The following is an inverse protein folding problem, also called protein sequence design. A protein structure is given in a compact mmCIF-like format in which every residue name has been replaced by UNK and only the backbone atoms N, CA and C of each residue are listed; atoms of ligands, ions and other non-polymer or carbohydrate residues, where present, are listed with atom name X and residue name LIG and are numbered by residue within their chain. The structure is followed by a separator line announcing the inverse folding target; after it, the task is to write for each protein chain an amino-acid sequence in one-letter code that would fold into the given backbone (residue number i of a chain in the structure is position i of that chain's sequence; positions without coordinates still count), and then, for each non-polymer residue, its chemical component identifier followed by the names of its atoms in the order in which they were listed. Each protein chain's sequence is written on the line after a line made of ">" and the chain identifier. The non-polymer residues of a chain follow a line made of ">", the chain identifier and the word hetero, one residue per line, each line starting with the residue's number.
data_IF_886584480606
#
_entry.id   IF_886584480606
#
_cell.length_a   1.000
_cell.length_b   1.000
_cell.length_c   1.000
_cell.angle_alpha   90.00
_cell.angle_beta   90.00
_cell.angle_gamma   90.00
#
_symmetry.space_group_name_H-M   'P 1'
#
loop_
_entity.id
_entity.type
_entity.pdbx_description
1 polymer ?
#
# COMPACT_ATOMS: atom_id res chain seq x y z
N UNK A 1 37.58 -30.95 -2.99
CA UNK A 1 36.25 -29.61 -3.33
C UNK A 1 34.92 -29.98 -3.37
N UNK A 2 34.51 -30.73 -4.48
CA UNK A 2 33.37 -30.80 -4.91
C UNK A 2 32.28 -30.99 -4.18
N UNK A 3 32.74 -31.65 -3.10
CA UNK A 3 31.91 -32.53 -2.04
C UNK A 3 31.66 -31.43 -0.89
N UNK A 4 32.65 -31.04 -1.04
CA UNK A 4 32.53 -30.02 0.23
C UNK A 4 31.70 -29.13 -0.32
N UNK A 5 31.66 -29.04 -1.39
CA UNK A 5 30.74 -27.34 -1.99
C UNK A 5 29.12 -27.72 -2.10
N UNK A 6 29.07 -29.19 -2.08
CA UNK A 6 27.86 -29.79 -2.26
C UNK A 6 27.17 -30.64 -1.67
N UNK A 7 27.84 -29.91 -0.04
CA UNK A 7 27.28 -30.90 1.32
C UNK A 7 25.62 -30.52 1.11
N UNK A 8 25.13 -31.43 1.62
CA UNK A 8 23.72 -32.14 2.03
C UNK A 8 22.23 -31.24 1.15
N UNK A 9 22.55 -29.77 1.62
CA UNK A 9 21.77 -28.90 0.90
C UNK A 9 21.87 -27.80 0.25
N UNK A 10 22.72 -27.66 -0.54
CA UNK A 10 22.93 -26.46 -0.99
C UNK A 10 24.29 -25.76 -1.23
N UNK A 11 24.71 -24.99 -2.63
CA UNK A 11 26.13 -24.61 -2.63
C UNK A 11 26.13 -23.91 -1.71
N UNK A 12 27.20 -23.74 -0.47
CA UNK A 12 27.22 -22.57 0.58
C UNK A 12 28.45 -21.54 -0.04
N UNK A 13 28.79 -20.79 0.60
CA UNK A 13 29.63 -19.53 0.74
C UNK A 13 31.16 -20.06 0.64
N UNK A 14 32.10 -19.37 -0.17
CA UNK A 14 33.47 -19.65 0.19
C UNK A 14 33.81 -19.61 1.95
N UNK A 15 33.38 -19.19 2.50
CA UNK A 15 33.78 -19.38 3.92
C UNK A 15 33.37 -20.58 4.68
N UNK A 16 32.30 -21.39 3.89
CA UNK A 16 31.85 -22.88 4.64
C UNK A 16 32.82 -23.91 3.97
N UNK A 17 32.91 -23.58 2.62
CA UNK A 17 33.87 -24.46 2.00
C UNK A 17 35.52 -24.60 2.73
N UNK A 18 35.65 -23.20 3.33
CA UNK A 18 37.14 -23.60 3.77
C UNK A 18 37.11 -24.10 5.25
N UNK A 19 35.71 -23.51 6.07
CA UNK A 19 35.90 -24.43 7.23
C UNK A 19 35.97 -25.82 6.98
N UNK A 20 35.12 -26.59 6.17
CA UNK A 20 35.20 -27.61 6.52
C UNK A 20 36.30 -28.67 5.73
N UNK A 21 37.17 -27.64 5.29
CA UNK A 21 38.27 -28.62 4.84
C UNK A 21 39.26 -28.33 5.32
N UNK A 22 39.23 -26.85 6.24
CA UNK A 22 40.10 -27.22 7.41
C UNK A 22 39.97 -27.59 8.80
N UNK A 23 38.80 -28.76 8.88
CA UNK A 23 38.38 -29.30 10.14
C UNK A 23 39.01 -31.01 9.20
N UNK A 24 39.57 -30.84 8.06
CA UNK A 24 39.87 -32.34 8.13
C UNK A 24 41.23 -32.37 7.42
N UNK A 25 41.40 -31.74 6.67
CA UNK A 25 42.69 -31.15 5.86
C UNK A 25 43.70 -29.82 6.64
N UNK A 26 45.23 -29.98 6.75
CA UNK A 26 46.05 -28.88 6.87
C UNK A 26 46.47 -28.31 5.69
N UNK A 27 46.39 -27.30 4.67
CA UNK A 27 46.70 -26.87 3.65
C UNK A 27 46.87 -25.54 3.60
N UNK A 28 47.84 -25.23 3.45
CA UNK A 28 48.95 -23.54 3.18
C UNK A 28 47.90 -23.31 1.73
N UNK A 29 48.25 -21.72 2.31
CA UNK A 29 46.92 -21.02 0.80
C UNK A 29 45.36 -20.85 0.62
N UNK A 30 45.05 -21.96 1.62
CA UNK A 30 43.30 -22.74 1.39
C UNK A 30 42.63 -21.93 0.94
N UNK A 31 42.40 -20.59 1.03
CA UNK A 31 41.43 -19.46 0.92
C UNK A 31 41.81 -19.09 -0.39
N UNK A 32 42.72 -18.85 -0.57
CA UNK A 32 43.18 -18.77 -1.95
C UNK A 32 43.02 -19.73 -3.69
N UNK A 33 42.87 -21.17 -3.39
CA UNK A 33 42.31 -22.49 -3.83
C UNK A 33 41.33 -22.55 -3.94
N UNK A 34 40.46 -21.75 -2.85
CA UNK A 34 38.55 -22.47 -2.94
C UNK A 34 37.83 -20.73 -3.39
N UNK A 35 38.77 -19.94 -3.46
CA UNK A 35 38.32 -18.49 -4.22
C UNK A 35 38.80 -18.78 -6.15
N UNK A 36 39.80 -19.24 -6.23
CA UNK A 36 39.89 -19.73 -7.50
C UNK A 36 38.98 -20.70 -8.05
N UNK A 37 38.91 -21.68 -7.39
CA UNK A 37 37.82 -23.10 -7.40
C UNK A 37 36.43 -22.15 -7.70
N UNK A 38 35.72 -21.81 -6.29
CA UNK A 38 34.63 -20.95 -7.15
C UNK A 38 34.66 -19.61 -8.37
N UNK A 39 35.86 -19.17 -8.43
CA UNK A 39 35.62 -18.58 -9.72
C UNK A 39 35.55 -18.53 -11.33
N UNK A 40 36.00 -20.50 -10.76
CA UNK A 40 36.07 -21.57 -12.29
C UNK A 40 34.77 -22.58 -12.22
N UNK A 41 34.19 -22.24 -11.06
CA UNK A 41 33.21 -23.40 -11.26
C UNK A 41 31.94 -22.01 -11.59
N UNK A 42 31.55 -22.96 -12.76
CA UNK A 42 30.42 -22.01 -13.64
C UNK A 42 29.19 -22.37 -13.30
N UNK A 43 28.65 -23.31 -12.24
CA UNK A 43 26.75 -23.38 -11.64
C UNK A 43 27.46 -22.56 -10.49
N UNK A 44 28.21 -22.03 -9.63
CA UNK A 44 28.18 -20.94 -8.72
C UNK A 44 27.81 -19.60 -9.26
N UNK A 45 28.29 -19.25 -10.71
CA UNK A 45 27.76 -18.19 -11.39
C UNK A 45 25.98 -18.40 -11.76
N UNK A 46 25.87 -19.27 -11.99
CA UNK A 46 24.41 -19.42 -12.57
C UNK A 46 23.68 -19.57 -11.07
N UNK A 47 24.18 -20.32 -10.44
CA UNK A 47 22.66 -20.57 -9.04
C UNK A 47 22.86 -19.60 -7.99
N UNK A 48 24.18 -18.71 -7.84
CA UNK A 48 24.33 -17.61 -6.87
C UNK A 48 23.72 -16.06 -7.85
N UNK A 49 23.86 -15.94 -9.04
CA UNK A 49 23.13 -15.00 -9.95
C UNK A 49 25.09 -14.16 -9.59
N UNK A 50 25.37 -13.23 -10.32
CA UNK A 50 25.96 -12.26 -10.32
C UNK A 50 26.57 -11.27 -9.00
N UNK A 51 27.42 -9.78 -8.93
CA UNK A 51 27.33 -9.59 -8.22
C UNK A 51 26.16 -8.34 -8.17
N UNK A 52 24.97 -8.32 -7.30
CA UNK A 52 23.95 -7.50 -7.70
C UNK A 52 24.29 -6.23 -7.73
N UNK A 53 24.25 -5.21 -8.79
CA UNK A 53 24.54 -4.05 -8.45
C UNK A 53 22.92 -3.42 -8.96
N UNK A 54 22.40 -2.54 -7.83
CA UNK A 54 21.56 -2.22 -8.04
C UNK A 54 21.42 -0.83 -9.41
N UNK A 55 20.34 -1.12 -10.17
CA UNK A 55 20.57 -0.10 -11.61
C UNK A 55 19.88 1.76 -10.68
N UNK A 56 20.68 2.37 -11.16
CA UNK A 56 19.96 3.49 -10.58
C UNK A 56 18.14 3.59 -10.42
N UNK A 57 17.83 4.25 -9.43
CA UNK A 57 16.87 4.67 -9.27
C UNK A 57 16.14 5.53 -10.57
N UNK A 58 15.18 4.90 -11.67
CA UNK A 58 14.40 5.78 -12.34
C UNK A 58 14.01 7.26 -11.89
N UNK A 59 13.36 8.23 -12.23
CA UNK A 59 13.29 9.36 -12.24
C UNK A 59 12.14 9.01 -11.41
N UNK A 60 11.30 9.61 -10.24
CA UNK A 60 10.25 9.90 -9.28
C UNK A 60 9.54 11.26 -9.90
N UNK A 61 8.42 10.49 -10.01
CA UNK A 61 7.49 11.26 -10.69
C UNK A 61 6.58 11.86 -9.72
N UNK A 62 7.15 13.42 -8.77
CA UNK A 62 5.77 13.83 -7.61
C UNK A 62 5.09 15.04 -8.61
N UNK A 63 4.17 15.18 -7.85
CA UNK A 63 2.74 16.01 -8.08
C UNK A 63 2.18 16.77 -6.87
N UNK A 64 2.16 18.85 -6.88
CA UNK A 64 1.94 18.97 -5.43
C UNK A 64 0.85 19.38 -6.16
N UNK A 65 -0.16 18.68 -7.10
CA UNK A 65 -1.38 19.31 -7.47
C UNK A 65 -2.35 18.23 -7.00
N UNK A 66 -3.17 18.69 -6.62
CA UNK A 66 -4.24 17.41 -6.13
C UNK A 66 -5.37 16.68 -7.49
N UNK A 67 -5.61 15.39 -7.19
CA UNK A 67 -5.83 14.76 -8.16
C UNK A 67 -4.61 14.85 -9.69
N UNK A 68 -3.89 15.01 -9.61
CA UNK A 68 -2.89 15.04 -10.55
C UNK A 68 -2.78 13.51 -11.10
N UNK A 69 -2.38 12.70 -9.93
CA UNK A 69 -1.63 11.66 -9.83
C UNK A 69 -2.48 10.74 -8.72
N UNK A 70 -2.84 9.75 -9.55
CA UNK A 70 -3.45 8.95 -8.80
C UNK A 70 -2.92 7.31 -9.00
N UNK A 71 -2.18 6.93 -7.52
CA UNK A 71 -1.94 5.68 -7.66
C UNK A 71 -2.81 5.00 -6.82
N UNK A 72 -2.74 3.33 -7.51
CA UNK A 72 -3.64 2.87 -7.18
C UNK A 72 -3.32 1.31 -7.16
N UNK A 73 -3.50 0.03 -6.63
CA UNK A 73 -3.16 -1.12 -6.76
C UNK A 73 -4.26 -2.17 -5.42
N UNK A 74 -4.26 -3.14 -6.07
CA UNK A 74 -4.88 -4.42 -5.55
C UNK A 74 -4.27 -5.38 -4.31
N UNK A 75 -4.79 -5.36 -2.67
CA UNK A 75 -4.67 -6.08 -1.94
C UNK A 75 -5.58 -7.15 -1.66
N UNK A 76 -4.48 -7.91 -1.62
CA UNK A 76 -5.44 -9.33 -1.48
C UNK A 76 -5.80 -9.65 0.03
N UNK A 77 -7.27 -9.69 0.50
CA UNK A 77 -7.30 -10.01 2.55
C UNK A 77 -7.44 -11.51 1.99
N UNK A 78 -7.46 -12.37 1.54
CA UNK A 78 -8.25 -13.99 1.36
C UNK A 78 -9.76 -13.60 1.37
N UNK A 79 -10.78 -14.62 2.39
CA UNK A 79 -11.91 -14.61 1.87
C UNK A 79 -12.70 -14.10 3.05
N UNK A 80 -13.59 -12.93 2.64
CA UNK A 80 -14.51 -12.20 3.64
C UNK A 80 -15.63 -13.51 3.67
N UNK A 81 -16.31 -12.96 4.44
CA UNK A 81 -17.57 -13.45 4.72
C UNK A 81 -18.90 -13.22 3.83
N UNK A 82 -18.17 -12.38 2.53
CA UNK A 82 -18.97 -11.85 1.09
C UNK A 82 -18.40 -12.62 0.49
N UNK A 83 -18.57 -12.02 -0.93
CA UNK A 83 -17.64 -12.06 -2.57
C UNK A 83 -16.03 -11.85 -2.13
N UNK A 84 -16.14 -10.98 -1.48
CA UNK A 84 -15.30 -10.08 -1.39
C UNK A 84 -13.82 -10.62 -1.54
N UNK A 85 -13.17 -10.80 -1.91
CA UNK A 85 -11.54 -11.24 -1.70
C UNK A 85 -10.18 -10.19 -2.02
N UNK A 86 -10.51 -9.28 -2.62
CA UNK A 86 -9.83 -8.17 -3.03
C UNK A 86 -10.44 -6.62 -2.63
N UNK A 87 -9.49 -6.08 -1.83
CA UNK A 87 -9.30 -4.74 -1.64
C UNK A 87 -9.10 -3.65 -2.90
N UNK A 88 -9.09 -3.09 -3.73
CA UNK A 88 -9.00 -1.80 -4.30
C UNK A 88 -7.81 -0.63 -3.38
N UNK A 89 -7.05 0.02 -3.39
CA UNK A 89 -6.24 0.52 -2.74
C UNK A 89 -6.22 2.11 -4.04
N UNK A 90 -6.56 3.07 -3.90
CA UNK A 90 -6.60 4.49 -4.87
C UNK A 90 -5.82 5.26 -3.55
N UNK A 91 -4.84 6.12 -3.99
CA UNK A 91 -4.45 7.39 -3.42
C UNK A 91 -3.60 8.23 -4.45
N UNK A 92 -3.82 9.80 -3.75
CA UNK A 92 -3.32 10.85 -4.48
C UNK A 92 -1.58 11.25 -4.25
N UNK A 93 -1.49 11.46 -4.89
CA UNK A 93 0.21 11.72 -4.75
C UNK A 93 0.30 12.77 -3.77
N UNK A 94 -0.50 13.93 -4.20
CA UNK A 94 0.02 15.37 -3.95
C UNK A 94 -0.67 15.58 -2.13
N UNK A 95 -1.65 14.76 -2.06
CA UNK A 95 -2.27 15.05 -0.30
C UNK A 95 -2.64 13.59 0.45
N UNK A 96 -1.51 12.56 -0.33
CA UNK A 96 -1.87 11.32 0.36
C UNK A 96 -3.43 10.92 0.64
N UNK A 97 -4.53 11.29 0.28
CA UNK A 97 -5.33 11.37 0.60
C UNK A 97 -5.72 9.46 -0.22
N UNK A 98 -6.51 8.93 0.53
CA UNK A 98 -6.56 7.26 0.51
C UNK A 98 -8.33 6.45 0.36
N UNK A 99 -8.55 6.26 -0.63
CA UNK A 99 -9.88 5.73 -0.66
C UNK A 99 -9.54 4.26 -0.90
N UNK A 100 -10.48 3.30 -0.35
CA UNK A 100 -10.65 1.79 -0.10
C UNK A 100 -11.63 1.22 -0.39
N UNK A 101 -11.54 0.41 -1.60
CA UNK A 101 -12.92 -0.52 -2.32
C UNK A 101 -12.89 -2.09 -1.67
N UNK A 102 -14.22 -2.38 -1.60
CA UNK A 102 -14.19 -3.71 -1.50
C UNK A 102 -14.39 -4.52 -3.16
N UNK A 103 -13.52 -5.62 -3.39
CA UNK A 103 -13.46 -6.41 -4.69
C UNK A 103 -14.12 -7.67 -4.79
N UNK A 104 -14.99 -7.89 -5.74
CA UNK A 104 -15.17 -9.67 -5.98
C UNK A 104 -14.03 -9.95 -6.68
N UNK A 105 -14.60 -11.28 -6.91
CA UNK A 105 -13.67 -12.38 -8.08
C UNK A 105 -13.68 -11.95 -9.27
N UNK A 106 -13.82 -11.23 -9.62
CA UNK A 106 -13.97 -10.06 -11.26
C UNK A 106 -13.64 -8.84 -11.77
N UNK A 107 -13.02 -8.15 -10.29
CA UNK A 107 -13.27 -7.17 -9.88
C UNK A 107 -14.09 -5.80 -10.46
N UNK A 108 -15.20 -6.26 -9.47
CA UNK A 108 -16.75 -5.73 -9.48
C UNK A 108 -16.61 -5.20 -8.11
N UNK A 109 -16.13 -3.54 -8.23
CA UNK A 109 -16.25 -3.39 -6.52
C UNK A 109 -17.75 -2.83 -6.26
N UNK A 110 -18.58 -2.61 -5.17
CA UNK A 110 -19.61 -3.12 -4.90
C UNK A 110 -20.48 -1.40 -5.10
N UNK A 111 -19.73 -0.30 -4.65
CA UNK A 111 -20.23 0.20 -3.40
C UNK A 111 -19.09 2.14 -3.91
N UNK A 112 -18.49 1.78 -4.96
CA UNK A 112 -18.45 3.24 -5.91
C UNK A 112 -19.41 4.14 -6.09
N UNK A 113 -19.55 5.35 -5.56
CA UNK A 113 -20.31 6.39 -6.54
C UNK A 113 -20.08 6.85 -7.66
N UNK A 114 -19.08 6.09 -8.28
CA UNK A 114 -18.39 5.70 -9.75
C UNK A 114 -18.52 4.39 -9.97
N UNK A 115 -19.86 3.86 -10.52
CA UNK A 115 -19.80 2.27 -10.68
C UNK A 115 -18.53 1.88 -12.20
N UNK A 116 -17.42 1.67 -11.55
CA UNK A 116 -16.33 1.01 -12.14
C UNK A 116 -16.50 -0.64 -11.81
N UNK A 117 -16.76 -0.88 -12.78
CA UNK A 117 -16.57 -2.26 -13.00
C UNK A 117 -15.04 -2.25 -13.36
N UNK A 118 -13.88 -2.16 -12.77
CA UNK A 118 -12.50 -2.27 -13.07
C UNK A 118 -12.27 -3.84 -13.26
N UNK A 119 -12.52 -4.77 -14.23
CA UNK A 119 -11.86 -5.53 -14.50
C UNK A 119 -11.24 -5.16 -15.70
N UNK A 120 -9.54 -5.49 -15.22
CA UNK A 120 -8.22 -4.82 -15.93
C UNK A 120 -8.54 -4.92 -17.44
N UNK A 121 -9.42 -5.28 -18.05
CA UNK A 121 -9.62 -5.27 -19.62
C UNK A 121 -8.64 -3.62 -19.83
N UNK A 122 -7.34 -3.77 -20.09
CA UNK A 122 -6.42 -2.40 -20.87
C UNK A 122 -7.91 -1.78 -21.81
N UNK A 123 -9.11 -2.35 -22.22
CA UNK A 123 -10.11 -1.45 -22.91
C UNK A 123 -11.13 -0.47 -22.56
N UNK A 124 -11.26 -1.07 -21.30
CA UNK A 124 -12.46 -0.05 -20.05
C UNK A 124 -11.56 1.07 -19.59
N UNK A 125 -10.19 0.83 -19.05
CA UNK A 125 -9.46 1.22 -18.58
C UNK A 125 -8.54 2.64 -19.61
N UNK A 126 -8.25 2.12 -21.36
CA UNK A 126 -8.37 3.02 -22.31
C UNK A 126 -9.71 3.86 -22.41
N UNK A 127 -10.50 3.50 -22.20
CA UNK A 127 -11.88 4.36 -22.51
C UNK A 127 -12.18 5.47 -21.82
N UNK A 128 -12.02 4.65 -20.31
CA UNK A 128 -12.39 5.71 -18.86
C UNK A 128 -11.16 7.09 -19.68
N UNK A 129 -9.74 6.53 -19.59
CA UNK A 129 -9.02 8.03 -19.73
C UNK A 129 -9.38 8.60 -20.94
N UNK A 130 -9.31 8.05 -22.44
CA UNK A 130 -10.13 8.90 -23.34
C UNK A 130 -11.13 9.75 -22.04
N UNK A 131 -12.14 9.40 -21.79
CA UNK A 131 -13.48 10.49 -21.34
C UNK A 131 -12.57 10.98 -20.28
N UNK A 132 -11.91 10.51 -19.38
CA UNK A 132 -11.35 12.03 -18.69
C UNK A 132 -10.23 12.47 -18.87
N UNK A 133 -9.69 12.70 -20.24
CA UNK A 133 -8.52 13.11 -20.42
C UNK A 133 -7.45 12.51 -19.43
N UNK A 134 -7.42 11.26 -18.40
CA UNK A 134 -6.09 11.14 -17.97
C UNK A 134 -5.29 10.50 -19.05
N UNK A 135 -3.42 10.27 -18.95
CA UNK A 135 -2.63 9.90 -18.80
C UNK A 135 -2.74 8.37 -18.06
N UNK A 136 -2.83 7.12 -18.65
CA UNK A 136 -2.06 5.95 -17.79
C UNK A 136 -0.94 5.84 -17.57
N UNK A 137 -0.24 6.03 -16.70
CA UNK A 137 1.19 5.24 -17.07
C UNK A 137 1.54 3.79 -16.21
N UNK A 138 1.87 2.74 -17.28
CA UNK A 138 1.91 1.30 -16.37
C UNK A 138 3.08 1.32 -15.50
N UNK A 139 3.47 1.02 -14.33
CA UNK A 139 5.16 0.88 -13.34
C UNK A 139 5.39 -0.32 -14.49
N UNK A 140 6.65 -0.11 -14.72
CA UNK A 140 7.27 -1.14 -15.20
C UNK A 140 7.40 -2.62 -14.35
N UNK A 141 7.34 -3.68 -14.94
CA UNK A 141 7.85 -5.08 -14.01
C UNK A 141 8.69 -4.83 -13.32
N UNK A 142 8.68 -5.49 -11.88
CA UNK A 142 10.73 -4.94 -11.10
C UNK A 142 10.61 -3.76 -11.03
N UNK A 143 10.04 -2.94 -10.95
CA UNK A 143 10.18 -1.19 -10.49
C UNK A 143 9.82 -0.55 -9.05
N UNK A 144 9.53 -1.56 -8.20
CA UNK A 144 8.68 -1.51 -7.05
C UNK A 144 9.45 -0.01 -6.59
N UNK A 145 9.91 0.43 -6.22
CA UNK A 145 10.12 1.82 -5.91
C UNK A 145 9.45 2.98 -6.60
N UNK A 146 8.49 2.96 -7.84
CA UNK A 146 7.90 3.66 -8.51
C UNK A 146 6.64 3.63 -8.13
N UNK A 147 6.18 2.17 -7.02
CA UNK A 147 4.49 2.17 -6.43
C UNK A 147 4.83 1.92 -4.95
N UNK A 148 6.43 2.08 -4.47
CA UNK A 148 6.25 1.75 -3.03
C UNK A 148 5.68 2.86 -1.88
N UNK A 149 4.92 4.17 -2.84
CA UNK A 149 4.16 5.05 -1.50
C UNK A 149 2.80 4.48 -1.51
N UNK A 150 2.30 3.63 -2.55
CA UNK A 150 1.38 2.63 -2.08
C UNK A 150 1.30 1.44 -1.05
N UNK A 151 2.56 0.74 -1.54
CA UNK A 151 3.16 -0.36 -0.63
C UNK A 151 3.27 0.15 0.90
N UNK A 152 3.95 0.97 0.79
CA UNK A 152 4.08 1.41 2.14
C UNK A 152 2.05 2.06 2.92
N UNK A 153 1.22 2.40 2.23
CA UNK A 153 0.12 2.66 2.79
C UNK A 153 -0.68 1.22 2.55
N UNK A 154 -0.36 0.08 1.71
CA UNK A 154 -0.89 -0.75 1.85
C UNK A 154 -0.52 -1.65 3.50
N UNK A 155 0.88 -1.31 3.94
CA UNK A 155 1.12 -1.82 5.23
C UNK A 155 0.59 -1.14 6.33
N UNK A 156 0.48 0.38 6.27
CA UNK A 156 -0.66 0.54 7.31
C UNK A 156 -1.89 0.29 7.31
N UNK A 157 -2.63 -0.10 6.39
CA UNK A 157 -4.33 -0.32 6.00
C UNK A 157 -4.20 -1.74 6.84
N UNK A 158 -3.06 -2.76 6.69
CA UNK A 158 -3.13 -4.13 7.22
C UNK A 158 -3.02 -3.90 8.29
N UNK A 159 -1.69 -2.78 9.23
CA UNK A 159 -1.82 -2.68 10.23
C UNK A 159 -2.51 -2.29 11.33
N UNK A 160 -3.58 -1.36 10.80
CA UNK A 160 -4.96 -0.97 11.53
C UNK A 160 -6.00 -1.56 11.09
N UNK A 161 -6.24 -2.65 9.89
CA UNK A 161 -6.91 -3.61 10.10
C UNK A 161 -7.28 -4.51 11.48
N UNK A 162 -5.76 -5.05 11.06
CA UNK A 162 -5.19 -6.21 12.59
C UNK A 162 -5.57 -5.87 13.84
N UNK A 163 -5.06 -4.43 14.35
CA UNK A 163 -5.74 -3.91 15.38
C UNK A 163 -7.09 -3.66 15.69
N UNK A 164 -8.01 -3.10 14.79
CA UNK A 164 -9.38 -2.99 15.26
C UNK A 164 -10.01 -4.48 14.76
N UNK A 165 -9.65 -5.81 14.19
CA UNK A 165 -9.89 -6.76 14.67
C UNK A 165 -10.10 -7.28 15.75
N UNK A 166 -8.67 -7.31 16.62
CA UNK A 166 -8.10 -7.52 17.91
C UNK A 166 -9.16 -6.90 18.83
N UNK A 167 -9.07 -5.56 18.72
CA UNK A 167 -9.77 -4.22 20.02
C UNK A 167 -11.38 -5.20 19.66
N UNK A 168 -12.07 -5.28 18.49
CA UNK A 168 -13.54 -5.75 18.38
C UNK A 168 -13.71 -7.01 18.80
N UNK A 169 -12.62 -7.61 18.74
CA UNK A 169 -12.74 -9.34 19.03
C UNK A 169 -13.85 -10.13 17.59
N UNK A 170 -13.27 -9.12 16.27
CA UNK A 170 -14.04 -9.76 15.15
C UNK A 170 -13.00 -10.52 14.63
N UNK A 171 -13.61 -11.38 14.22
CA UNK A 171 -12.98 -12.69 12.68
C UNK A 171 -12.48 -11.87 11.44
N UNK A 172 -11.21 -11.94 11.15
CA UNK A 172 -11.08 -11.73 9.82
C UNK A 172 -12.01 -11.02 8.53
N UNK A 173 -12.41 -12.30 8.91
CA UNK A 173 -13.32 -12.54 7.23
C UNK A 173 -14.63 -11.44 7.59
N UNK A 174 -14.41 -10.66 8.57
CA UNK A 174 -14.96 -9.40 8.73
C UNK A 174 -15.14 -8.36 8.40
N UNK A 175 -13.50 -8.30 7.68
CA UNK A 175 -12.86 -7.08 6.96
C UNK A 175 -13.29 -6.14 5.87
N UNK A 176 -14.02 -6.55 4.91
CA UNK A 176 -14.68 -5.44 4.30
C UNK A 176 -15.84 -4.33 4.97
N UNK A 177 -16.47 -4.96 6.18
CA UNK A 177 -17.33 -3.55 7.43
C UNK A 177 -16.32 -2.94 8.01
N UNK A 178 -15.06 -3.36 8.54
CA UNK A 178 -13.96 -2.35 8.86
C UNK A 178 -13.55 -1.46 7.88
N UNK A 179 -13.68 -1.53 6.71
CA UNK A 179 -13.11 -0.59 5.95
C UNK A 179 -13.62 1.03 6.25
N UNK A 180 -14.64 1.13 6.36
CA UNK A 180 -14.59 2.87 6.38
C UNK A 180 -14.20 2.88 7.87
N UNK A 181 -14.09 2.69 9.21
CA UNK A 181 -12.99 2.98 9.90
C UNK A 181 -11.37 2.71 9.88
N UNK A 182 -10.79 2.14 8.73
CA UNK A 182 -9.26 2.18 8.22
C UNK A 182 -9.58 3.16 7.51
N UNK A 183 -10.19 3.76 6.50
CA UNK A 183 -10.23 4.81 5.68
C UNK A 183 -10.14 6.22 6.61
N UNK A 184 -10.75 5.97 7.39
CA UNK A 184 -11.42 7.05 8.21
C UNK A 184 -9.77 7.44 9.33
N UNK A 185 -9.48 6.27 9.99
CA UNK A 185 -8.29 6.21 10.41
C UNK A 185 -6.59 6.97 10.03
N UNK A 186 -6.87 6.69 8.73
CA UNK A 186 -6.05 6.75 7.55
C UNK A 186 -6.02 8.29 7.14
N UNK A 187 -7.06 8.15 7.06
CA UNK A 187 -7.05 10.23 6.36
C UNK A 187 -7.24 11.05 7.56
N UNK A 188 -7.42 11.22 8.98
CA UNK A 188 -7.46 12.04 9.94
C UNK A 188 -6.20 11.59 10.55
N UNK A 189 -5.12 10.74 10.35
CA UNK A 189 -3.86 10.44 10.88
C UNK A 189 -3.00 12.10 10.50
N UNK A 190 -2.08 12.58 11.26
CA UNK A 190 -1.40 13.65 10.69
C UNK A 190 0.22 12.47 10.15
N UNK A 191 0.69 12.79 9.08
CA UNK A 191 1.77 12.44 8.63
C UNK A 191 2.89 13.35 8.53
N UNK A 192 4.19 12.68 9.12
CA UNK A 192 5.23 13.38 8.89
C UNK A 192 5.52 13.98 7.44
N UNK A 193 5.60 13.55 6.47
CA UNK A 193 6.11 14.13 5.35
C UNK A 193 5.09 15.20 4.75
N UNK A 194 3.78 15.07 5.07
CA UNK A 194 3.03 16.44 5.17
C UNK A 194 2.99 17.17 6.11
N UNK A 195 4.10 17.66 6.85
CA UNK A 195 4.27 18.57 8.07
C UNK A 195 3.64 18.52 9.20
N UNK A 196 3.11 17.21 9.71
CA UNK A 196 2.34 16.61 10.57
C UNK A 196 0.43 17.63 10.05
N UNK A 197 0.37 17.18 9.03
CA UNK A 197 -0.97 17.18 8.56
C UNK A 197 -1.62 16.09 8.63
N UNK A 198 -3.15 15.90 8.82
CA UNK A 198 -3.81 14.91 7.89
C UNK A 198 -4.15 14.94 6.43
N UNK A 199 -4.26 14.02 6.07
CA UNK A 199 -4.49 14.33 4.44
C UNK A 199 -6.04 14.43 4.10
N UNK A 200 -6.95 14.52 4.76
CA UNK A 200 -8.16 15.03 4.77
C UNK A 200 -8.28 16.68 4.67
N UNK A 201 -6.98 17.49 5.09
CA UNK A 201 -7.11 18.50 5.52
C UNK A 201 -6.40 19.19 4.50
N UNK A 202 -5.17 18.41 3.77
CA UNK A 202 -4.77 19.02 2.63
C UNK A 202 -5.94 19.16 1.61
N UNK A 203 -6.44 17.93 1.66
CA UNK A 203 -7.40 17.91 0.03
C UNK A 203 -8.59 18.21 0.31
N UNK A 204 -9.16 18.66 1.71
CA UNK A 204 -10.44 19.43 1.38
C UNK A 204 -9.69 20.98 1.89
N UNK A 205 -9.09 21.47 2.42
CA UNK A 205 -8.41 22.47 2.98
C UNK A 205 -8.97 22.99 4.34
N UNK A 206 -10.19 22.03 5.11
CA UNK A 206 -10.16 22.18 5.98
C UNK A 206 -9.91 22.20 7.12
N UNK A 207 -9.92 22.19 8.70
CA UNK A 207 -9.64 21.24 9.80
C UNK A 207 -9.61 19.97 9.83
N UNK A 208 -8.74 18.93 10.39
CA UNK A 208 -9.13 17.89 10.40
C UNK A 208 -10.25 17.97 11.73
N UNK A 209 -11.85 17.05 11.42
CA UNK A 209 -12.48 16.96 12.47
C UNK A 209 -11.72 16.18 13.70
N UNK A 210 -11.52 16.34 14.99
CA UNK A 210 -10.94 15.42 16.05
C UNK A 210 -12.12 14.43 16.41
N UNK A 211 -11.16 13.39 16.35
CA UNK A 211 -11.44 11.93 16.71
C UNK A 211 -12.22 11.73 18.19
N UNK A 212 -11.79 12.79 18.61
CA UNK A 212 -12.30 12.70 20.43
C UNK A 212 -13.46 13.41 20.37
N UNK A 213 -13.69 14.72 19.47
CA UNK A 213 -15.22 15.21 19.62
C UNK A 213 -16.26 14.41 19.26
N UNK A 214 -16.03 13.33 18.95
CA UNK A 214 -17.54 12.04 18.68
C UNK A 214 -17.13 11.16 19.55
N UNK A 215 -17.33 10.93 20.81
CA UNK A 215 -17.36 10.16 22.16
C UNK A 215 -18.68 9.72 22.06
N UNK A 216 -18.65 8.18 21.48
CA UNK A 216 -20.37 7.73 21.76
C UNK A 216 -19.72 6.86 23.49
N UNK A 217 -20.73 7.39 24.74
CA UNK A 217 -20.73 6.66 25.46
C UNK A 217 -21.73 6.07 25.88
N UNK A 218 -21.81 4.57 26.19
CA UNK A 218 -22.65 3.53 26.87
C UNK A 218 -22.93 4.32 27.69
N UNK A 219 -24.20 4.95 27.97
CA UNK A 219 -25.42 5.07 29.49
C UNK A 219 -25.30 5.80 29.89
N UNK A 220 -24.76 7.19 29.31
CA UNK A 220 -25.23 8.36 30.16
C UNK A 220 -24.77 9.60 29.46
N UNK A 221 -25.32 10.64 29.15
CA UNK A 221 -24.78 12.38 29.50
C UNK A 221 -23.72 12.51 28.79
N UNK A 222 -22.72 12.68 27.88
CA UNK A 222 -22.01 13.16 26.97
C UNK A 222 -22.71 14.68 26.42
N UNK A 223 -21.55 15.82 26.67
CA UNK A 223 -22.17 16.99 26.00
C UNK A 223 -22.02 16.45 24.28
N UNK A 224 -22.61 16.45 23.42
CA UNK A 224 -22.75 16.25 22.15
C UNK A 224 -22.38 17.70 21.88
N UNK A 225 -21.42 17.71 21.03
CA UNK A 225 -20.59 19.00 20.35
C UNK A 225 -21.88 18.44 19.14
N UNK A 226 -22.67 19.04 19.45
CA UNK A 226 -23.94 19.47 17.84
C UNK A 226 -23.21 20.68 17.50
N UNK A 227 -22.70 20.55 16.15
CA UNK A 227 -22.10 21.77 15.28
C UNK A 227 -22.56 23.26 15.95
N UNK A 228 -22.27 23.45 17.02
CA UNK A 228 -22.58 24.67 17.45
C UNK A 228 -23.31 25.81 16.30
N UNK A 229 -24.91 25.61 16.37
CA UNK A 229 -25.16 26.18 15.24
C UNK A 229 -24.95 26.52 14.08
N UNK A 230 -25.20 25.89 12.81
CA UNK A 230 -24.71 26.77 11.66
C UNK A 230 -25.72 28.03 11.77
N UNK A 231 -24.45 28.72 11.48
CA UNK A 231 -25.03 29.92 11.24
C UNK A 231 -26.66 30.18 10.50
N UNK A 232 -26.99 31.11 10.77
CA UNK A 232 -28.45 31.18 9.92
C UNK A 232 -28.22 31.54 8.47
N UNK A 233 -27.01 32.09 8.34
CA UNK A 233 -26.31 32.53 6.89
C UNK A 233 -26.07 31.44 5.96
N UNK A 234 -25.18 30.40 6.51
CA UNK A 234 -25.30 29.47 6.39
C UNK A 234 -26.48 28.32 5.62
N UNK A 235 -27.18 28.50 6.11
CA UNK A 235 -28.59 27.84 5.82
C UNK A 235 -29.15 28.47 5.09
N UNK A 236 -29.20 29.90 4.96
CA UNK A 236 -29.53 30.44 3.87
C UNK A 236 -29.26 30.48 2.66
N UNK A 237 -27.63 30.39 2.76
CA UNK A 237 -27.07 30.49 1.41
C UNK A 237 -27.43 28.98 0.84
N UNK A 238 -27.63 27.86 1.56
CA UNK A 238 -27.19 26.57 1.08
C UNK A 238 -28.89 26.78 0.86
N UNK A 239 -29.68 27.40 1.24
CA UNK A 239 -31.13 27.40 0.62
C UNK A 239 -31.14 27.88 -1.03
N UNK A 240 -30.54 29.19 -0.83
CA UNK A 240 -30.41 29.49 -2.42
C UNK A 240 -29.57 28.82 -3.17
N UNK A 241 -28.70 28.37 -2.89
CA UNK A 241 -28.05 27.30 -3.70
C UNK A 241 -28.64 25.74 -4.51
N UNK A 242 -29.67 25.72 -3.57
CA UNK A 242 -31.05 24.12 -3.62
C UNK A 242 -31.76 25.29 -4.79
N UNK A 243 -32.18 26.21 -4.63
CA UNK A 243 -32.93 26.73 -5.39
C UNK A 243 -32.54 27.21 -6.85
N UNK A 244 -31.41 27.68 -6.87
CA UNK A 244 -30.54 28.08 -7.93
C UNK A 244 -30.09 26.60 -9.09
N UNK A 245 -30.60 25.67 -8.55
CA UNK A 245 -29.78 24.06 -9.40
C UNK A 245 -31.58 23.97 -10.06
N UNK A 246 -32.30 24.36 -9.71
CA UNK A 246 -33.74 24.40 -10.33
C UNK A 246 -33.50 24.69 -11.87
#
# INVERSE_FOLDING_TARGET
>A
MIIALCGRHRLRGMNVMENHIRRVFVIDGLSGIVRDFCKKFLLCLHVKGGLVIPRPFSETHYTFERNSTLHWDFLTLGDSFGTSRYMLVMKDEATHLVDLEACDRGGCCRHTRLRLGITLQNNVIAELNRRLKGRQEFVLAYSPWKNGSVERVNGDILQVLKALALEFKVSVHVWSCLLPLVIKSVIHSPVASLANRAPIELFTGLPCPSTLDTLFFPGGKGRVATLEQLKQSTEQRLATLRESIK
#
